data_IF_495617843737
#
_entry.id   IF_495617843737
#
_cell.length_a   1.000
_cell.length_b   1.000
_cell.length_c   1.000
_cell.angle_alpha   90.00
_cell.angle_beta   90.00
_cell.angle_gamma   90.00
#
_symmetry.space_group_name_H-M   'P 1'
#
loop_
_entity.id
_entity.type
_entity.pdbx_description
1 polymer ?
#
# COMPACT_ATOMS: atom_id res chain seq x y z
N UNK A 1 3.16 14.28 -6.86
CA UNK A 1 3.61 13.00 -6.43
C UNK A 1 3.85 11.69 -7.00
N UNK A 2 4.67 10.67 -7.29
CA UNK A 2 4.13 9.36 -7.96
C UNK A 2 4.54 8.52 -6.97
N UNK A 3 3.82 7.65 -6.43
CA UNK A 3 4.26 6.36 -5.61
C UNK A 3 3.74 5.18 -6.27
N UNK A 4 5.22 4.53 -6.51
CA UNK A 4 5.41 3.73 -6.85
C UNK A 4 5.50 2.24 -6.10
N UNK A 5 3.99 1.17 -6.64
CA UNK A 5 3.69 0.09 -5.78
C UNK A 5 4.00 -1.20 -6.69
N UNK A 6 4.69 -2.47 -5.74
CA UNK A 6 5.28 -3.36 -6.89
C UNK A 6 3.80 -4.57 -6.18
N UNK A 7 2.66 -5.51 -6.80
CA UNK A 7 2.37 -6.26 -6.78
C UNK A 7 2.88 -7.62 -6.96
N UNK A 8 2.39 -8.86 -6.47
CA UNK A 8 2.63 -10.02 -6.49
C UNK A 8 1.89 -10.95 -5.29
N UNK A 9 1.79 -12.14 -6.05
CA UNK A 9 0.68 -12.99 -5.71
C UNK A 9 2.11 -14.29 -4.99
N UNK A 10 2.15 -14.37 -3.62
CA UNK A 10 3.03 -15.16 -3.08
C UNK A 10 2.07 -16.90 -2.96
N UNK A 11 0.83 -17.23 -3.39
CA UNK A 11 1.26 -18.41 -3.13
C UNK A 11 -0.72 -18.58 -2.62
N UNK A 12 -0.84 -17.92 -1.69
CA UNK A 12 -1.71 -17.57 -1.01
C UNK A 12 -2.28 -16.15 -1.05
N UNK A 13 -1.48 -15.31 -0.80
CA UNK A 13 -2.48 -13.83 -0.84
C UNK A 13 -1.88 -13.13 -1.94
N UNK A 14 -2.72 -11.95 -2.56
CA UNK A 14 -1.81 -10.91 -3.59
C UNK A 14 -1.19 -10.20 -2.27
N UNK A 15 0.34 -9.07 -2.58
CA UNK A 15 0.66 -8.65 -1.86
C UNK A 15 1.35 -7.68 -2.17
N UNK A 16 1.24 -5.87 -1.98
CA UNK A 16 1.71 -5.38 -2.46
C UNK A 16 2.80 -4.27 -1.32
N UNK A 17 3.93 -3.86 -1.86
CA UNK A 17 5.15 -2.98 -1.54
C UNK A 17 5.53 -1.84 -2.19
N UNK A 18 5.85 -0.76 -0.91
CA UNK A 18 5.62 0.56 -2.12
C UNK A 18 7.33 0.60 -2.43
N UNK A 19 7.39 0.89 -3.34
CA UNK A 19 9.02 1.09 -3.84
C UNK A 19 9.44 2.73 -3.53
N UNK A 20 10.26 2.72 -2.70
CA UNK A 20 10.96 3.37 -1.56
C UNK A 20 10.24 4.29 -0.56
N UNK A 21 9.22 3.32 -0.22
CA UNK A 21 8.10 3.93 1.22
C UNK A 21 7.45 3.04 1.58
N UNK A 22 7.55 3.20 2.73
CA UNK A 22 7.30 2.34 3.70
C UNK A 22 5.77 1.77 3.85
N UNK A 23 5.38 0.98 2.86
CA UNK A 23 3.73 0.49 2.57
C UNK A 23 3.78 -0.86 2.24
N UNK A 24 2.82 -1.36 3.01
CA UNK A 24 3.14 -2.99 2.52
C UNK A 24 2.01 -3.23 3.34
N UNK A 25 0.86 -4.33 1.70
CA UNK A 25 -0.24 -4.22 2.32
C UNK A 25 -0.65 -5.75 1.37
N UNK A 26 -1.69 -6.45 1.73
CA UNK A 26 -1.86 -7.76 1.49
C UNK A 26 -3.85 -8.27 0.86
N UNK A 27 -4.46 -9.22 0.37
CA UNK A 27 -5.14 -9.26 0.10
C UNK A 27 -5.50 -10.93 -0.58
N UNK A 28 -6.68 -10.91 -0.04
CA UNK A 28 -7.04 -12.47 -0.91
C UNK A 28 -7.54 -12.58 -2.36
N UNK A 29 -7.61 -10.96 -3.04
CA UNK A 29 -8.06 -11.18 -4.26
C UNK A 29 -7.35 -9.72 -4.61
N UNK A 30 -7.50 -9.57 -5.95
CA UNK A 30 -6.90 -8.33 -6.94
C UNK A 30 -7.96 -7.40 -6.41
N UNK A 31 -8.86 -7.69 -6.09
CA UNK A 31 -9.74 -6.34 -6.14
C UNK A 31 -9.70 -5.55 -4.33
N UNK A 32 -9.99 -6.80 -3.34
CA UNK A 32 -9.03 -6.45 -2.45
C UNK A 32 -7.81 -5.79 -2.11
N UNK A 33 -7.21 -6.22 -2.59
CA UNK A 33 -5.41 -5.82 -2.31
C UNK A 33 -5.68 -4.17 -2.79
N UNK A 34 -5.84 -4.22 -3.94
CA UNK A 34 -6.41 -2.57 -4.87
C UNK A 34 -7.07 -1.44 -3.69
N UNK A 35 -8.35 -2.16 -2.82
CA UNK A 35 -8.89 -1.29 -2.05
C UNK A 35 -7.86 -1.02 -0.47
N UNK A 36 -7.03 -2.11 -0.34
CA UNK A 36 -6.62 -1.96 0.70
C UNK A 36 -5.09 -0.88 0.29
N UNK A 37 -4.81 -1.17 -1.20
CA UNK A 37 -3.54 -0.17 -1.26
C UNK A 37 -4.14 1.07 -0.94
N UNK A 38 -5.41 1.38 -1.20
CA UNK A 38 -5.74 3.14 -1.28
C UNK A 38 -5.66 3.64 -0.03
N UNK A 39 -5.88 2.30 0.96
CA UNK A 39 -5.96 2.77 2.24
C UNK A 39 -4.78 2.87 3.16
N UNK A 40 -3.59 1.72 3.11
CA UNK A 40 -2.43 2.07 3.27
C UNK A 40 -1.78 3.37 2.59
N UNK A 41 -2.37 3.54 1.46
CA UNK A 41 -1.27 4.90 0.64
C UNK A 41 -2.07 6.28 1.51
N UNK A 42 -3.02 5.86 1.90
CA UNK A 42 -3.48 7.31 2.58
C UNK A 42 -3.18 7.62 3.96
N UNK A 43 -3.06 6.15 4.51
CA UNK A 43 -3.18 6.34 5.92
C UNK A 43 -1.30 7.25 5.88
N UNK A 44 -0.88 6.61 5.12
CA UNK A 44 1.11 6.99 5.21
C UNK A 44 0.77 8.45 4.91
N UNK A 45 0.06 8.99 4.30
CA UNK A 45 0.21 10.19 4.22
C UNK A 45 0.26 11.02 4.68
N UNK A 46 -1.17 10.81 5.18
CA UNK A 46 -1.58 11.29 6.37
C UNK A 46 -0.93 11.15 7.68
N UNK A 47 -0.34 10.41 8.20
CA UNK A 47 0.81 10.69 8.78
C UNK A 47 2.11 11.64 8.60
N UNK A 48 2.48 11.31 7.70
CA UNK A 48 3.08 12.42 7.41
C UNK A 48 2.67 13.93 7.61
N UNK A 49 1.82 13.79 6.87
CA UNK A 49 0.62 15.12 7.20
C UNK A 49 0.95 15.84 8.49
N UNK A 50 0.43 14.85 9.77
CA UNK A 50 0.13 15.30 10.75
C UNK A 50 1.82 15.49 11.42
N UNK A 51 2.91 14.89 11.19
CA UNK A 51 4.23 15.00 11.53
C UNK A 51 4.81 16.67 11.11
N UNK A 52 3.84 17.37 10.45
CA UNK A 52 4.37 18.92 9.41
C UNK A 52 3.69 19.59 10.75
N UNK A 53 2.41 19.56 11.42
CA UNK A 53 1.97 20.62 12.39
C UNK A 53 2.88 20.57 13.56
#
# INVERSE_FOLDING_TARGET
MLVKIEAYNDGDFWCACGIGEDIFTQGETVDELYANIKEAVALHFENIADLKK
#
